data_IF_014854382808
#
_entry.id   IF_014854382808
#
_cell.length_a   1.000
_cell.length_b   1.000
_cell.length_c   1.000
_cell.angle_alpha   90.00
_cell.angle_beta   90.00
_cell.angle_gamma   90.00
#
_symmetry.space_group_name_H-M   'P 1'
#
loop_
_entity.id
_entity.type
_entity.pdbx_description
1 polymer ?
#
# COMPACT_ATOMS: atom_id res chain seq x y z
N UNK A 1 22.23 -20.66 -20.58
CA UNK A 1 22.72 -19.22 -20.24
C UNK A 1 21.42 -19.32 -18.61
N UNK A 2 22.17 -19.10 -18.03
CA UNK A 2 21.12 -19.38 -16.50
C UNK A 2 20.44 -17.81 -16.44
N UNK A 3 18.98 -17.86 -16.32
CA UNK A 3 18.54 -16.86 -15.99
C UNK A 3 18.31 -16.50 -14.46
N UNK A 4 18.60 -15.83 -13.93
CA UNK A 4 18.11 -15.89 -12.39
C UNK A 4 17.14 -14.56 -12.59
N UNK A 5 16.25 -14.70 -11.70
CA UNK A 5 15.67 -13.29 -11.08
C UNK A 5 15.87 -12.50 -9.66
N UNK A 6 15.70 -11.53 -10.23
CA UNK A 6 16.32 -10.41 -9.02
C UNK A 6 14.58 -9.93 -7.72
N UNK A 7 14.81 -10.51 -7.02
CA UNK A 7 13.89 -9.81 -6.25
C UNK A 7 14.28 -8.48 -5.91
N UNK A 8 12.39 -7.95 -6.02
CA UNK A 8 12.41 -6.53 -5.91
C UNK A 8 12.22 -6.10 -4.22
N UNK A 9 12.99 -4.64 -4.09
CA UNK A 9 12.89 -4.48 -2.64
C UNK A 9 12.08 -3.79 -2.03
N UNK A 10 11.86 -4.13 -0.88
CA UNK A 10 10.66 -3.48 -0.29
C UNK A 10 9.76 -2.01 -0.96
N UNK A 11 10.72 -1.34 -1.35
CA UNK A 11 10.63 0.18 -1.76
C UNK A 11 9.75 -0.14 -3.02
N UNK A 12 10.19 -0.92 -3.97
CA UNK A 12 9.84 -1.18 -5.54
C UNK A 12 8.60 -1.95 -5.07
N UNK A 13 8.09 -2.97 -4.20
CA UNK A 13 7.28 -3.70 -4.15
C UNK A 13 6.57 -2.60 -3.43
N UNK A 14 6.31 -2.08 -2.70
CA UNK A 14 5.20 -0.82 -2.04
C UNK A 14 4.77 0.11 -2.57
N UNK A 15 5.61 0.58 -4.02
CA UNK A 15 5.21 1.16 -5.30
C UNK A 15 4.50 0.87 -5.86
N UNK A 16 4.60 -0.77 -5.93
CA UNK A 16 4.23 -1.45 -6.76
C UNK A 16 2.55 -1.93 -6.45
N UNK A 17 2.11 -2.31 -5.08
CA UNK A 17 1.30 -1.95 -4.49
C UNK A 17 0.19 -0.46 -4.34
N UNK A 18 0.92 0.33 -4.12
CA UNK A 18 0.40 1.89 -4.61
C UNK A 18 -0.20 1.86 -6.03
N UNK A 19 0.33 1.73 -6.88
CA UNK A 19 -0.53 1.50 -7.99
C UNK A 19 -1.11 0.76 -7.88
N UNK A 20 -1.27 -0.74 -7.49
CA UNK A 20 -2.45 -1.47 -7.76
C UNK A 20 -3.39 -1.14 -7.34
N UNK A 21 -3.62 -0.42 -5.94
CA UNK A 21 -4.84 -0.41 -4.96
C UNK A 21 -5.78 0.04 -5.42
N UNK A 22 -6.11 0.79 -6.56
CA UNK A 22 -6.75 1.58 -7.40
C UNK A 22 -7.65 0.45 -8.03
N UNK A 23 -7.14 -0.34 -8.22
CA UNK A 23 -7.87 -1.30 -9.62
C UNK A 23 -8.00 -2.55 -8.61
N UNK A 24 -7.25 -2.92 -7.47
CA UNK A 24 -7.63 -4.06 -6.78
C UNK A 24 -7.99 -3.69 -5.21
N UNK A 25 -9.10 -3.44 -5.01
CA UNK A 25 -9.56 -2.94 -3.59
C UNK A 25 -9.16 -4.04 -2.46
N UNK A 26 -8.60 -5.13 -2.94
CA UNK A 26 -8.43 -6.49 -1.67
C UNK A 26 -7.84 -5.75 -0.33
N UNK A 27 -8.78 -6.86 0.82
CA UNK A 27 -8.11 -5.88 2.35
C UNK A 27 -7.02 -6.36 2.54
N UNK A 28 -6.50 -7.98 1.55
CA UNK A 28 -4.58 -8.02 2.05
C UNK A 28 -4.24 -6.88 1.25
N UNK A 29 -4.09 -6.11 0.66
CA UNK A 29 -3.91 -4.68 -0.07
C UNK A 29 -3.35 -3.77 0.56
N UNK A 30 -4.94 -3.25 1.65
CA UNK A 30 -4.18 -2.46 2.44
C UNK A 30 -4.06 -3.00 3.69
N UNK A 31 -3.93 -4.21 4.53
CA UNK A 31 -3.38 -5.12 5.08
C UNK A 31 -1.77 -5.14 4.93
N UNK A 32 -1.37 -4.83 3.70
CA UNK A 32 0.32 -5.06 3.32
C UNK A 32 0.84 -3.27 3.50
N UNK A 33 0.00 -2.61 2.78
CA UNK A 33 -0.17 -1.16 3.33
C UNK A 33 0.37 -0.77 4.30
N UNK A 34 -0.47 -1.41 5.42
CA UNK A 34 -0.66 -0.67 6.73
C UNK A 34 0.50 -1.29 7.55
N UNK A 35 1.25 -2.16 7.14
CA UNK A 35 2.47 -2.86 7.86
C UNK A 35 3.43 -2.16 7.52
N UNK A 36 3.59 -1.90 5.38
CA UNK A 36 4.90 -1.25 5.27
C UNK A 36 4.89 0.19 6.08
N UNK A 37 3.60 0.81 5.94
CA UNK A 37 3.51 2.33 6.37
C UNK A 37 3.64 2.58 7.67
N UNK A 38 3.29 1.58 8.52
CA UNK A 38 3.41 1.71 10.23
C UNK A 38 4.89 1.41 10.92
N UNK A 39 5.96 0.42 9.89
CA UNK A 39 6.91 -0.07 10.73
C UNK A 39 8.08 0.35 9.24
N UNK A 40 8.02 0.70 8.45
CA UNK A 40 9.39 0.83 6.93
C UNK A 40 9.20 2.13 6.42
N UNK A 41 8.05 2.60 5.72
CA UNK A 41 8.43 3.24 4.61
C UNK A 41 7.14 4.71 4.90
N UNK A 42 7.42 5.55 4.19
CA UNK A 42 6.83 6.79 4.36
C UNK A 42 5.59 7.17 2.97
N UNK A 43 4.38 7.34 2.73
CA UNK A 43 3.86 7.58 1.71
C UNK A 43 4.87 8.55 0.65
N UNK A 44 5.01 9.91 0.88
CA UNK A 44 6.30 10.24 0.29
C UNK A 44 7.58 9.34 -0.45
N UNK A 45 8.01 8.49 0.34
CA UNK A 45 9.22 7.44 -0.32
C UNK A 45 8.45 6.75 -1.68
N UNK A 46 7.47 5.94 -0.76
CA UNK A 46 6.35 5.23 -1.98
C UNK A 46 5.99 5.58 -3.43
N UNK A 47 5.62 6.86 -3.00
CA UNK A 47 5.05 7.80 -4.25
C UNK A 47 6.49 8.18 -4.84
N UNK A 48 7.43 9.03 -4.63
CA UNK A 48 8.79 8.78 -5.71
C UNK A 48 8.69 7.88 -5.99
N UNK A 49 9.02 6.87 -5.49
CA UNK A 49 9.32 5.61 -5.96
C UNK A 49 8.16 5.06 -7.67
N UNK A 50 6.74 4.89 -6.84
CA UNK A 50 5.83 5.16 -7.76
C UNK A 50 5.72 5.92 -9.15
N UNK A 51 6.44 7.65 -8.71
CA UNK A 51 6.31 8.16 -10.10
C UNK A 51 7.37 7.64 -10.70
N UNK A 52 8.99 7.22 -10.29
CA UNK A 52 9.70 6.66 -11.19
C UNK A 52 9.32 5.72 -11.79
N UNK A 53 8.83 4.61 -11.32
CA UNK A 53 8.23 3.19 -12.14
C UNK A 53 7.06 3.02 -12.73
N UNK A 54 6.24 4.48 -12.52
CA UNK A 54 4.65 4.59 -13.39
C UNK A 54 4.89 5.72 -13.98
N UNK A 55 5.46 6.64 -13.74
CA UNK A 55 5.49 7.80 -14.72
C UNK A 55 3.78 8.46 -14.37
N UNK A 56 3.36 9.16 -15.45
CA UNK A 56 2.13 9.53 -15.63
C UNK A 56 0.78 8.62 -15.43
N UNK A 57 1.26 7.29 -15.80
CA UNK A 57 0.08 5.97 -15.03
C UNK A 57 0.40 6.02 -13.72
N UNK A 58 0.42 7.00 -12.55
CA UNK A 58 0.38 7.27 -11.17
C UNK A 58 0.28 8.63 -10.26
N UNK A 59 -0.74 8.54 -9.49
CA UNK A 59 -1.08 9.76 -9.07
C UNK A 59 -1.01 9.58 -7.66
N UNK A 60 -0.18 10.04 -6.68
CA UNK A 60 0.09 10.55 -4.76
C UNK A 60 -1.74 10.94 -4.86
N UNK A 61 -2.09 11.89 -4.92
CA UNK A 61 -3.52 12.18 -4.49
C UNK A 61 -4.35 11.51 -4.90
N UNK A 62 -4.41 10.46 -5.66
CA UNK A 62 -5.55 9.36 -6.51
C UNK A 62 -4.99 7.91 -4.97
N UNK A 63 -4.10 7.81 -4.72
CA UNK A 63 -3.20 6.65 -4.07
C UNK A 63 -3.21 7.34 -2.58
N UNK A 64 -3.96 8.62 -2.43
CA UNK A 64 -4.67 8.83 -0.66
C UNK A 64 -5.06 8.61 -1.06
N UNK A 65 -6.43 9.55 -1.85
CA UNK A 65 -7.51 8.95 -2.02
C UNK A 65 -8.09 7.63 -1.60
N UNK A 66 -7.47 6.63 -2.13
CA UNK A 66 -7.95 5.42 -2.13
C UNK A 66 -7.33 4.59 -1.26
N UNK A 67 -6.57 4.94 -0.21
CA UNK A 67 -5.98 4.74 1.39
C UNK A 67 -7.01 4.89 2.37
N UNK A 68 -7.82 6.23 1.91
CA UNK A 68 -8.90 6.69 2.53
C UNK A 68 -9.85 6.14 2.56
N UNK A 69 -10.48 5.14 1.45
CA UNK A 69 -11.62 4.98 1.06
C UNK A 69 -11.70 3.75 1.37
N UNK A 70 -12.43 2.92 1.92
CA UNK A 70 -12.72 1.41 2.85
C UNK A 70 -14.47 0.76 2.18
N UNK A 71 -15.13 1.84 1.56
CA UNK A 71 -16.77 1.67 1.30
C UNK A 71 -16.59 -0.09 0.43
N UNK A 72 -15.66 -0.12 -0.55
CA UNK A 72 -15.85 -0.92 -1.27
C UNK A 72 -14.60 -2.36 -1.44
N UNK A 73 -14.22 -2.59 -0.30
CA UNK A 73 -13.07 -3.20 0.26
C UNK A 73 -13.84 -4.89 -0.17
N UNK A 74 -12.64 -5.51 -1.09
CA UNK A 74 -13.34 -6.81 -1.09
C UNK A 74 -12.54 -7.89 -0.34
N UNK A 75 -12.93 -8.69 0.36
CA UNK A 75 -12.87 -9.86 1.62
C UNK A 75 -12.55 -11.09 1.06
N UNK A 76 -12.78 -11.24 -0.47
CA UNK A 76 -12.83 -12.69 -0.40
C UNK A 76 -12.07 -13.41 -0.13
N UNK A 77 -10.65 -12.96 0.03
CA UNK A 77 -9.43 -13.59 0.20
C UNK A 77 -8.67 -13.25 1.51
N UNK A 78 -8.96 -14.11 2.43
CA UNK A 78 -8.26 -13.75 3.62
C UNK A 78 -6.88 -13.78 4.53
N UNK A 79 -6.44 -12.53 5.20
CA UNK A 79 -5.34 -12.34 5.30
C UNK A 79 -4.67 -13.59 6.63
N UNK A 80 -3.98 -14.32 6.54
CA UNK A 80 -3.31 -15.05 7.54
C UNK A 80 -2.03 -13.99 8.27
N UNK A 81 -2.33 -14.09 9.07
CA UNK A 81 -1.28 -13.62 10.37
C UNK A 81 -0.31 -14.55 11.15
N UNK A 82 1.02 -13.88 10.86
CA UNK A 82 1.89 -14.78 11.66
C UNK A 82 1.94 -13.82 12.87
N UNK A 83 1.41 -13.22 13.57
CA UNK A 83 0.68 -12.49 14.69
C UNK A 83 -0.55 -12.05 15.10
N UNK A 84 -0.37 -11.78 16.63
CA UNK A 84 -2.14 -10.87 17.05
C UNK A 84 -2.47 -10.12 15.62
N UNK A 85 -3.14 -10.41 15.13
CA UNK A 85 -4.28 -9.25 13.92
C UNK A 85 -4.30 -8.22 14.59
N UNK A 86 -3.76 -7.55 14.26
CA UNK A 86 -4.37 -5.83 14.46
C UNK A 86 -5.96 -5.92 13.99
N UNK A 87 -6.77 -4.82 14.96
CA UNK A 87 -8.35 -4.97 14.38
C UNK A 87 -8.33 -4.26 13.20
N UNK A 88 -9.53 -4.55 12.54
CA UNK A 88 -9.61 -4.15 11.15
C UNK A 88 -9.90 -2.57 10.95
N UNK A 89 -10.92 -2.28 12.67
CA UNK A 89 -11.05 -0.58 12.61
C UNK A 89 -9.84 0.20 12.86
N UNK A 90 -8.72 -0.31 13.70
CA UNK A 90 -7.40 0.25 13.57
C UNK A 90 -6.66 0.04 12.40
N UNK A 91 -6.68 -0.57 11.48
CA UNK A 91 -6.00 -0.41 9.86
C UNK A 91 -6.36 0.26 9.43
N UNK A 92 -8.10 0.38 9.36
CA UNK A 92 -8.51 1.52 8.55
C UNK A 92 -8.21 3.05 8.96
N UNK A 93 -8.68 3.04 10.42
CA UNK A 93 -8.09 4.18 11.34
C UNK A 93 -6.58 5.33 10.68
N UNK A 94 -6.29 4.14 11.32
CA UNK A 94 -4.34 4.63 10.91
C UNK A 94 -4.45 5.12 8.92
N UNK A 95 -4.69 4.14 8.07
CA UNK A 95 -4.54 4.54 6.53
C UNK A 95 -5.59 5.58 6.41
N UNK A 96 -6.61 6.11 7.28
CA UNK A 96 -7.37 7.22 6.82
C UNK A 96 -6.20 8.29 7.17
N UNK A 97 -5.77 8.15 8.43
CA UNK A 97 -4.56 9.57 8.94
C UNK A 97 -3.68 9.42 8.12
N UNK A 98 -2.87 8.43 7.60
CA UNK A 98 -1.43 8.61 6.95
C UNK A 98 -2.50 9.23 5.50
N UNK A 99 -3.51 9.04 4.93
CA UNK A 99 -3.67 9.84 3.86
C UNK A 99 -3.63 11.04 4.03
N UNK A 100 -4.13 11.80 5.21
CA UNK A 100 -4.27 12.85 5.44
C UNK A 100 -3.08 13.68 5.90
N UNK A 101 -1.76 12.88 6.03
CA UNK A 101 -0.76 13.28 6.59
C UNK A 101 -0.09 14.05 5.33
N UNK A 102 0.19 14.94 5.33
CA UNK A 102 0.53 15.97 4.43
C UNK A 102 2.23 16.44 4.97
N UNK A 103 2.25 15.88 5.68
CA UNK A 103 3.73 16.42 6.88
C UNK A 103 4.50 15.02 6.72
N UNK A 104 5.96 15.60 5.72
CA UNK A 104 7.17 14.85 5.90
C UNK A 104 7.95 15.58 4.88
#
# INVERSE_FOLDING_TARGET
MEQYLTLPSLLSLASMKAYALGRRAKWKDYVDLYFILKEHLTINEISMEAVKNFGEFYSEKLFREQLAFHKDIDYSEPVEYMIDPPAEEEIKTFLIEKAIDLDQ
#
